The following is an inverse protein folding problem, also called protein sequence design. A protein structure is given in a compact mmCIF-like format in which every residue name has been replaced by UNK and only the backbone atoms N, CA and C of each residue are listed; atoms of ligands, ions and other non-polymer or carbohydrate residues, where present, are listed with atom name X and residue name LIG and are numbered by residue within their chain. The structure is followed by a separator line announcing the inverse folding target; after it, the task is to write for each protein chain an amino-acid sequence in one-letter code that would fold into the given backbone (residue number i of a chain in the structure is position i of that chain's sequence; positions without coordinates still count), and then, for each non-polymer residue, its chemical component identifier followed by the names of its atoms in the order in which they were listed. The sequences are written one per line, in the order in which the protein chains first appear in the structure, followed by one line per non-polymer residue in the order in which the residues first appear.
data_IF_953194873451
#
_entry.id   IF_953194873451
#
_cell.length_a   1.000
_cell.length_b   1.000
_cell.length_c   1.000
_cell.angle_alpha   90.00
_cell.angle_beta   90.00
_cell.angle_gamma   90.00
#
_symmetry.space_group_name_H-M   'P 1'
#
loop_
_entity.id
_entity.type
_entity.pdbx_description
1 polymer ?
#
# COMPACT_ATOMS: atom_id res chain seq x y z
N UNK A 1 -29.04 -13.74 14.35
CA UNK A 1 -29.55 -13.34 12.82
C UNK A 1 -29.66 -12.06 13.00
N UNK A 2 -29.54 -11.03 14.18
CA UNK A 2 -29.29 -9.46 14.15
C UNK A 2 -27.84 -9.10 13.46
N UNK A 3 -27.39 -9.63 12.75
CA UNK A 3 -26.05 -8.82 12.50
C UNK A 3 -25.52 -9.07 11.17
N UNK A 4 -26.64 -9.96 10.42
CA UNK A 4 -26.89 -10.48 9.07
C UNK A 4 -26.81 -8.85 8.05
N UNK A 5 -26.96 -7.98 8.36
CA UNK A 5 -27.27 -7.14 7.61
C UNK A 5 -27.04 -5.57 7.44
N UNK A 6 -26.30 -5.58 8.63
CA UNK A 6 -25.41 -4.07 9.14
C UNK A 6 -24.83 -3.62 7.98
N UNK A 7 -26.04 -2.64 7.64
CA UNK A 7 -25.39 -1.28 6.53
C UNK A 7 -23.98 -0.81 6.68
N UNK A 8 -23.49 -0.46 8.20
CA UNK A 8 -22.74 0.03 8.48
C UNK A 8 -21.21 -0.49 7.93
N UNK A 9 -21.07 -1.76 8.33
CA UNK A 9 -19.89 -3.19 8.63
C UNK A 9 -19.92 -3.23 7.06
N UNK A 10 -20.59 -3.23 6.12
CA UNK A 10 -20.96 -3.22 4.68
C UNK A 10 -20.29 -2.01 4.40
N UNK A 11 -20.82 -0.87 4.59
CA UNK A 11 -20.33 0.49 3.67
C UNK A 11 -18.85 0.98 4.75
N UNK A 12 -18.33 0.21 5.34
CA UNK A 12 -16.91 0.37 5.88
C UNK A 12 -15.89 -0.47 4.50
N UNK A 13 -16.82 -1.36 3.68
CA UNK A 13 -15.68 -1.98 3.09
C UNK A 13 -16.52 -2.31 1.27
N UNK A 14 -17.36 -0.97 1.31
CA UNK A 14 -17.62 -0.41 -0.21
C UNK A 14 -16.60 0.60 -0.96
N UNK A 15 -15.44 0.82 -0.09
CA UNK A 15 -14.39 1.49 -0.94
C UNK A 15 -12.87 0.42 -0.99
N UNK A 16 -13.72 -0.77 -0.97
CA UNK A 16 -12.85 -2.11 -1.79
C UNK A 16 -13.40 -2.99 -2.75
N UNK A 17 -14.93 -2.59 -2.95
CA UNK A 17 -15.95 -2.44 -4.08
C UNK A 17 -16.93 -1.76 -4.69
N UNK A 18 -16.60 -0.13 -4.68
CA UNK A 18 -16.94 0.72 -5.10
C UNK A 18 -16.86 0.61 -6.58
N UNK A 19 -17.88 0.93 -7.68
CA UNK A 19 -18.10 0.89 -8.84
C UNK A 19 -16.99 1.55 -9.75
N UNK A 20 -16.91 2.80 -8.84
CA UNK A 20 -15.89 4.16 -9.30
C UNK A 20 -14.47 3.73 -9.13
N UNK A 21 -14.22 2.75 -8.60
CA UNK A 21 -12.91 2.35 -8.60
C UNK A 21 -12.54 1.24 -10.19
N UNK A 22 -13.96 0.28 -9.99
CA UNK A 22 -13.90 -0.62 -10.98
C UNK A 22 -14.30 0.11 -12.44
N UNK A 23 -13.72 1.08 -12.53
CA UNK A 23 -13.59 2.41 -13.61
C UNK A 23 -13.75 1.90 -14.85
N UNK A 24 -14.77 2.03 -15.80
CA UNK A 24 -15.63 1.41 -16.62
C UNK A 24 -15.55 0.03 -17.45
N UNK A 25 -16.71 -0.72 -16.60
CA UNK A 25 -17.01 -2.27 -16.93
C UNK A 25 -16.51 -2.53 -18.52
N UNK A 26 -15.28 -2.85 -18.96
CA UNK A 26 -14.68 -3.84 -19.19
C UNK A 26 -14.14 -4.82 -19.13
N UNK A 27 -15.51 -6.02 -18.91
CA UNK A 27 -14.83 -6.82 -18.26
C UNK A 27 -14.17 -7.40 -17.10
N UNK A 28 -14.92 -7.27 -15.70
CA UNK A 28 -13.82 -7.94 -14.82
C UNK A 28 -13.51 -9.20 -14.82
N UNK A 29 -12.03 -9.24 -14.74
CA UNK A 29 -11.19 -10.33 -15.11
C UNK A 29 -11.94 -11.11 -14.16
N UNK A 30 -11.94 -12.50 -14.28
CA UNK A 30 -13.06 -13.35 -13.85
C UNK A 30 -12.35 -13.91 -12.51
N UNK A 31 -10.95 -13.92 -12.30
CA UNK A 31 -10.41 -13.80 -11.09
C UNK A 31 -10.24 -12.68 -10.24
N UNK A 32 -10.47 -11.61 -10.17
CA UNK A 32 -10.42 -10.15 -9.62
C UNK A 32 -12.01 -10.35 -9.11
N UNK A 33 -13.19 -10.71 -10.01
CA UNK A 33 -14.23 -11.09 -9.07
C UNK A 33 -14.57 -11.86 -8.74
N UNK A 34 -14.11 -13.18 -8.71
CA UNK A 34 -13.70 -14.49 -7.92
C UNK A 34 -13.49 -14.03 -6.68
N UNK A 35 -11.64 -13.59 -6.58
CA UNK A 35 -11.10 -13.43 -4.88
C UNK A 35 -11.97 -12.05 -4.15
N UNK A 36 -12.85 -11.19 -5.07
CA UNK A 36 -13.77 -10.11 -4.27
C UNK A 36 -14.55 -10.93 -3.39
N UNK A 37 -15.48 -11.46 -4.34
CA UNK A 37 -16.36 -12.16 -3.78
C UNK A 37 -16.51 -13.47 -3.00
N UNK A 38 -15.49 -14.38 -3.16
CA UNK A 38 -14.76 -15.21 -2.17
C UNK A 38 -14.86 -14.79 -0.68
N UNK A 39 -13.27 -12.72 -0.86
CA UNK A 39 -13.65 -12.31 0.46
C UNK A 39 -14.62 -11.67 0.92
N UNK A 40 -16.03 -11.51 0.25
CA UNK A 40 -16.84 -11.00 0.99
C UNK A 40 -17.43 -12.05 1.60
N UNK A 41 -17.34 -13.55 1.38
CA UNK A 41 -18.25 -14.17 2.19
C UNK A 41 -17.49 -14.97 3.13
N UNK A 42 -16.19 -14.57 3.39
CA UNK A 42 -14.67 -14.70 4.58
C UNK A 42 -15.43 -13.64 5.40
N UNK A 43 -15.66 -12.97 4.81
CA UNK A 43 -15.85 -10.88 5.52
C UNK A 43 -17.57 -11.58 6.47
N UNK A 44 -18.15 -12.24 5.79
CA UNK A 44 -19.68 -12.80 6.42
C UNK A 44 -19.22 -14.04 7.63
N UNK A 45 -18.05 -14.72 7.88
CA UNK A 45 -17.92 -15.41 8.79
C UNK A 45 -18.67 -17.02 8.01
N UNK A 46 -18.95 -16.59 6.76
CA UNK A 46 -19.06 -18.37 5.70
C UNK A 46 -17.60 -19.23 5.67
N UNK A 47 -16.98 -20.19 6.53
CA UNK A 47 -16.31 -20.57 6.28
C UNK A 47 -15.98 -21.60 5.18
N UNK A 48 -17.46 -22.28 4.66
CA UNK A 48 -17.13 -23.59 4.02
C UNK A 48 -16.68 -23.94 3.12
N UNK A 49 -16.15 -22.82 2.22
CA UNK A 49 -15.76 -22.69 0.80
C UNK A 49 -14.64 -22.24 0.88
N UNK A 50 -13.84 -21.88 2.22
CA UNK A 50 -12.19 -21.25 2.28
C UNK A 50 -11.29 -21.94 1.58
N UNK A 51 -11.11 -23.53 2.24
CA UNK A 51 -10.05 -24.40 1.38
C UNK A 51 -10.35 -24.26 0.50
N UNK A 52 -11.44 -24.71 -0.41
CA UNK A 52 -11.14 -24.90 -2.40
C UNK A 52 -11.36 -23.04 -2.44
N UNK A 53 -11.52 -22.52 -1.90
CA UNK A 53 -11.15 -21.22 -2.75
C UNK A 53 -9.74 -21.15 -2.39
N UNK A 54 -8.93 -21.54 -1.19
CA UNK A 54 -7.18 -21.10 -1.11
C UNK A 54 -6.56 -22.24 -2.14
N UNK A 55 -7.01 -23.38 -2.25
CA UNK A 55 -6.52 -24.38 -3.60
C UNK A 55 -6.78 -23.62 -4.51
N UNK A 56 -7.47 -23.52 -5.12
CA UNK A 56 -7.80 -22.87 -6.35
C UNK A 56 -7.03 -21.40 -6.27
N UNK A 57 -6.28 -20.79 -5.77
CA UNK A 57 -5.82 -19.63 -5.55
C UNK A 57 -4.04 -20.35 -5.68
N UNK A 58 -4.02 -21.37 -5.11
CA UNK A 58 -2.82 -21.54 -4.92
C UNK A 58 -2.36 -22.11 -6.20
N UNK A 59 -2.97 -23.51 -6.72
CA UNK A 59 -3.05 -23.33 -8.11
C UNK A 59 -2.96 -22.24 -9.47
N UNK A 60 -3.82 -21.27 -9.36
CA UNK A 60 -3.70 -20.21 -9.87
C UNK A 60 -2.21 -19.45 -10.02
N UNK A 61 -2.02 -19.02 -8.94
CA UNK A 61 -0.56 -18.44 -8.55
C UNK A 61 0.58 -18.78 -8.79
N UNK A 62 0.51 -20.30 -8.68
CA UNK A 62 1.94 -21.54 -9.30
C UNK A 62 1.92 -21.80 -10.55
N UNK A 63 0.78 -21.67 -11.04
CA UNK A 63 0.62 -21.67 -12.88
C UNK A 63 1.69 -20.45 -13.70
N UNK A 64 2.89 -20.56 -14.17
CA UNK A 64 3.62 -19.75 -14.67
C UNK A 64 2.97 -19.27 -15.53
N UNK A 65 1.92 -19.75 -16.63
CA UNK A 65 1.29 -19.46 -18.02
C UNK A 65 0.59 -18.92 -17.88
N UNK A 66 -0.07 -18.34 -16.68
CA UNK A 66 -1.54 -17.88 -15.97
C UNK A 66 -1.49 -17.19 -15.10
N UNK A 67 -0.79 -16.43 -15.08
CA UNK A 67 -0.29 -15.52 -13.43
C UNK A 67 -1.53 -14.47 -13.60
N UNK A 68 -1.92 -14.01 -12.11
CA UNK A 68 -3.07 -13.58 -12.32
C UNK A 68 -3.04 -11.90 -12.77
N UNK A 69 -4.12 -11.31 -13.59
CA UNK A 69 -3.94 -9.84 -14.05
C UNK A 69 -4.26 -9.49 -12.75
N UNK A 70 -3.36 -9.20 -12.01
CA UNK A 70 -4.10 -8.27 -11.00
C UNK A 70 -3.73 -6.66 -11.17
N UNK A 71 -4.53 -6.11 -11.62
CA UNK A 71 -4.31 -4.43 -12.52
C UNK A 71 -4.40 -3.87 -11.21
N UNK A 72 -4.67 -3.89 -9.84
CA UNK A 72 -5.00 -3.16 -8.73
C UNK A 72 -3.63 -3.35 -7.63
N UNK A 73 -2.84 -2.77 -7.43
CA UNK A 73 -1.68 -2.94 -6.70
C UNK A 73 -2.67 -2.94 -5.29
N UNK A 74 -3.47 -2.69 -4.94
CA UNK A 74 -4.33 -2.88 -3.38
C UNK A 74 -5.06 -4.11 -3.17
N UNK A 75 -4.33 -4.98 -4.62
CA UNK A 75 -5.17 -6.57 -4.59
C UNK A 75 -4.47 -7.35 -3.66
N UNK A 76 -2.77 -7.53 -3.47
CA UNK A 76 -2.29 -8.66 -2.90
C UNK A 76 -3.02 -8.51 -1.53
N UNK A 77 -3.27 -7.26 -0.67
CA UNK A 77 -3.13 -7.16 0.70
C UNK A 77 -4.52 -8.08 1.51
N UNK A 78 -5.19 -8.37 1.03
CA UNK A 78 -6.45 -9.32 1.61
C UNK A 78 -5.55 -10.72 1.09
N UNK A 79 -5.43 -11.04 0.60
CA UNK A 79 -4.61 -12.55 0.28
C UNK A 79 -3.75 -12.44 1.30
N UNK A 80 -2.80 -11.84 1.75
CA UNK A 80 -1.65 -11.78 2.92
C UNK A 80 -2.85 -12.96 4.02
N UNK A 81 -3.86 -12.30 3.99
CA UNK A 81 -4.43 -12.79 5.45
C UNK A 81 -4.59 -14.36 5.34
N UNK A 82 -4.20 -14.86 3.92
CA UNK A 82 -4.76 -16.39 3.37
C UNK A 82 -4.14 -17.42 4.43
N UNK A 83 -4.02 -18.10 4.54
CA UNK A 83 -2.99 -19.45 5.21
C UNK A 83 -2.45 -20.19 3.63
N UNK A 84 -2.03 -19.57 2.44
CA UNK A 84 -1.37 -20.11 1.37
C UNK A 84 0.01 -20.66 1.33
N UNK A 85 0.48 -21.12 0.80
CA UNK A 85 1.82 -21.56 0.16
C UNK A 85 2.85 -20.62 -0.01
N UNK A 86 4.17 -20.87 0.75
CA UNK A 86 4.79 -19.54 0.44
C UNK A 86 5.75 -19.45 -0.95
N UNK A 87 5.36 -20.85 -2.04
CA UNK A 87 5.64 -20.29 -3.27
C UNK A 87 4.95 -19.50 -3.51
N UNK A 88 3.65 -19.88 -3.85
CA UNK A 88 2.01 -19.31 -4.27
C UNK A 88 2.39 -17.53 -3.62
N UNK A 89 2.49 -17.80 -2.64
CA UNK A 89 2.83 -15.97 -1.59
C UNK A 89 4.36 -15.24 -2.97
N UNK A 90 5.06 -16.23 -2.68
CA UNK A 90 6.71 -15.00 -3.91
C UNK A 90 5.88 -14.71 -5.35
N UNK A 91 5.55 -15.96 -5.68
CA UNK A 91 5.05 -15.70 -6.96
C UNK A 91 4.16 -14.72 -7.52
N UNK A 92 3.02 -14.22 -6.55
CA UNK A 92 1.80 -13.11 -6.10
C UNK A 92 3.38 -12.10 -6.22
N UNK A 93 3.93 -11.78 -4.93
CA UNK A 93 4.59 -11.03 -5.15
C UNK A 93 5.74 -10.40 -5.98
N UNK A 94 6.11 -11.71 -6.68
CA UNK A 94 6.99 -11.38 -8.25
C UNK A 94 6.45 -10.73 -8.78
N UNK A 95 5.07 -11.40 -9.21
CA UNK A 95 4.30 -10.79 -10.68
C UNK A 95 3.54 -8.97 -9.87
N UNK A 96 3.01 -9.14 -8.83
CA UNK A 96 3.24 -7.52 -8.80
C UNK A 96 4.49 -6.56 -8.75
N UNK A 97 5.30 -7.01 -8.07
CA UNK A 97 6.44 -5.99 -8.53
C UNK A 97 6.92 -6.09 -9.83
N UNK A 98 6.84 -6.63 -11.09
CA UNK A 98 7.02 -6.93 -12.26
C UNK A 98 6.49 -5.74 -12.68
N UNK A 99 4.84 -6.31 -12.32
CA UNK A 99 4.21 -4.74 -13.02
C UNK A 99 4.18 -3.66 -12.94
N UNK A 100 4.83 -3.29 -11.27
CA UNK A 100 4.96 -2.09 -10.76
C UNK A 100 6.18 -1.31 -10.96
N UNK A 101 7.04 -2.23 -11.34
CA UNK A 101 8.74 -2.09 -12.53
C UNK A 101 7.90 -1.36 -13.53
N UNK A 102 7.26 -2.30 -14.44
CA UNK A 102 6.93 -2.50 -15.93
C UNK A 102 6.34 -0.99 -16.27
N UNK A 103 5.73 -0.29 -14.87
CA UNK A 103 4.44 0.98 -14.74
C UNK A 103 5.22 2.27 -14.87
N UNK A 104 6.28 1.89 -13.70
CA UNK A 104 7.30 3.32 -13.31
C UNK A 104 8.49 3.89 -14.03
N UNK A 105 8.60 2.98 -15.41
CA UNK A 105 9.56 3.36 -16.30
C UNK A 105 11.04 3.44 -16.33
N UNK A 106 11.96 4.40 -17.00
CA UNK A 106 13.20 4.37 -16.27
C UNK A 106 13.41 4.94 -15.14
N UNK A 107 14.50 4.51 -13.88
CA UNK A 107 15.02 4.77 -12.86
C UNK A 107 15.03 6.37 -13.10
N UNK A 108 14.93 7.28 -12.10
CA UNK A 108 14.94 9.12 -11.95
C UNK A 108 16.61 9.09 -11.51
N UNK A 109 17.29 9.90 -12.22
CA UNK A 109 18.34 10.23 -11.31
C UNK A 109 18.11 11.14 -9.98
N UNK A 110 18.66 10.73 -9.22
CA UNK A 110 19.50 11.28 -7.95
C UNK A 110 20.66 12.10 -7.93
N UNK A 111 20.76 13.30 -7.51
CA UNK A 111 22.04 13.84 -7.05
C UNK A 111 22.89 13.03 -6.09
N UNK A 112 24.19 13.31 -6.67
CA UNK A 112 25.14 12.67 -6.25
C UNK A 112 25.41 13.10 -4.43
N UNK A 113 25.58 12.33 -3.48
CA UNK A 113 25.61 12.36 -2.19
C UNK A 113 26.58 12.81 -1.81
N UNK A 114 26.43 14.07 -0.98
CA UNK A 114 27.83 14.82 -0.75
C UNK A 114 28.69 13.63 0.28
N UNK A 115 29.68 13.85 0.02
CA UNK A 115 30.50 13.80 0.94
C UNK A 115 31.02 13.97 2.23
N UNK A 116 30.10 13.29 3.44
CA UNK A 116 30.27 13.41 4.80
C UNK A 116 29.34 14.29 5.48
N UNK A 117 27.77 14.06 4.39
CA UNK A 117 26.57 14.47 4.44
C UNK A 117 25.75 13.58 4.91
N UNK A 118 25.12 14.13 5.99
CA UNK A 118 23.58 12.97 6.45
C UNK A 118 23.08 12.43 5.83
N UNK A 119 22.63 11.00 6.21
CA UNK A 119 22.09 10.37 5.49
C UNK A 119 20.65 10.40 5.12
N UNK A 120 19.91 10.94 4.06
CA UNK A 120 18.83 11.44 3.85
C UNK A 120 17.50 10.59 4.09
N UNK A 121 17.02 10.45 4.99
CA UNK A 121 15.55 9.03 5.43
C UNK A 121 14.13 9.79 4.65
N UNK A 122 13.55 9.31 3.55
CA UNK A 122 11.96 9.81 2.98
C UNK A 122 11.62 8.83 3.66
N UNK A 123 10.22 8.95 4.66
CA UNK A 123 8.99 8.27 4.98
C UNK A 123 7.76 8.61 4.36
N UNK A 124 7.44 7.49 3.57
CA UNK A 124 6.09 7.45 3.00
C UNK A 124 4.96 6.57 3.86
N UNK A 125 4.03 7.44 4.18
CA UNK A 125 3.03 7.34 4.61
C UNK A 125 1.47 7.77 4.27
N UNK A 126 0.54 7.25 4.23
CA UNK A 126 -0.85 7.64 4.02
C UNK A 126 -1.37 8.00 5.30
N UNK A 127 -1.03 7.50 6.79
CA UNK A 127 -1.81 7.04 7.65
C UNK A 127 -1.08 8.18 8.67
N UNK A 128 -0.68 9.18 8.62
CA UNK A 128 -0.58 10.50 9.87
C UNK A 128 -1.78 10.73 10.17
N UNK A 129 -2.76 9.80 10.95
CA UNK A 129 -3.97 10.49 11.38
C UNK A 129 -4.30 9.61 12.36
N UNK A 130 -6.01 9.40 13.18
CA UNK A 130 -6.14 8.39 13.86
C UNK A 130 -6.10 7.34 13.56
N UNK A 131 -4.94 6.26 13.44
CA UNK A 131 -4.82 5.23 12.76
C UNK A 131 -3.78 4.26 13.31
N UNK A 132 -3.35 3.32 13.53
CA UNK A 132 -2.64 2.51 14.11
C UNK A 132 -1.01 2.86 13.64
N UNK A 133 -0.98 2.74 12.49
CA UNK A 133 0.55 3.58 11.96
C UNK A 133 1.00 5.08 12.24
N UNK A 134 0.02 6.14 12.41
CA UNK A 134 -0.02 7.75 12.73
C UNK A 134 0.39 7.37 14.33
N UNK A 135 -0.51 6.21 15.36
CA UNK A 135 0.09 6.49 16.79
C UNK A 135 1.19 6.05 17.24
N UNK A 136 1.97 5.06 16.14
CA UNK A 136 3.33 4.43 16.44
C UNK A 136 4.26 4.66 15.98
N UNK A 137 3.99 5.21 14.62
CA UNK A 137 4.77 5.77 13.35
C UNK A 137 5.52 7.92 13.81
N UNK A 138 4.66 8.24 14.81
CA UNK A 138 4.59 9.58 14.61
C UNK A 138 5.56 10.03 15.49
N UNK A 139 6.01 9.39 16.62
CA UNK A 139 7.02 9.57 17.47
C UNK A 139 8.85 9.48 16.54
N UNK A 140 8.73 8.31 16.06
CA UNK A 140 10.24 7.75 15.01
C UNK A 140 10.88 9.25 14.93
N UNK A 141 9.71 9.06 13.84
CA UNK A 141 10.71 10.56 12.92
C UNK A 141 11.20 11.58 14.03
N UNK A 142 11.19 11.64 15.17
CA UNK A 142 12.30 12.55 16.14
C UNK A 142 13.23 11.92 17.10
N UNK A 143 13.19 10.46 16.83
CA UNK A 143 14.59 9.81 17.30
C UNK A 143 15.39 9.45 16.63
N UNK A 144 15.63 10.30 15.47
CA UNK A 144 16.74 9.85 14.96
C UNK A 144 18.40 10.76 15.61
N UNK A 145 19.37 10.54 15.36
CA UNK A 145 20.20 11.19 15.72
C UNK A 145 20.55 12.16 14.43
N UNK A 146 20.38 13.04 14.84
CA UNK A 146 20.38 14.52 13.86
C UNK A 146 21.88 15.04 13.35
N UNK A 147 22.74 14.16 14.07
CA UNK A 147 23.95 14.61 13.44
C UNK A 147 24.58 13.69 12.20
N UNK A 148 23.93 12.65 12.37
CA UNK A 148 23.87 11.60 10.99
C UNK A 148 22.67 11.42 10.57
N UNK A 149 21.56 11.60 10.18
CA UNK A 149 20.42 11.59 9.64
C UNK A 149 19.65 12.87 9.46
N UNK A 150 19.03 13.43 8.39
CA UNK A 150 17.87 14.03 7.78
C UNK A 150 16.38 13.54 7.64
N UNK A 151 15.68 13.61 7.86
CA UNK A 151 14.11 12.93 8.20
C UNK A 151 13.82 13.88 7.21
N UNK A 152 12.89 13.45 6.20
CA UNK A 152 11.68 13.64 5.64
C UNK A 152 10.63 12.81 5.51
N UNK A 153 9.44 13.46 5.50
CA UNK A 153 8.17 12.75 5.46
C UNK A 153 7.14 13.35 4.48
N UNK A 154 7.13 12.26 3.41
CA UNK A 154 5.84 12.58 2.74
C UNK A 154 4.29 11.56 3.09
N UNK A 155 3.52 12.93 2.98
CA UNK A 155 2.27 11.75 3.78
C UNK A 155 1.77 11.95 1.96
N UNK A 156 1.38 10.89 1.74
CA UNK A 156 0.65 10.52 0.84
C UNK A 156 -1.25 10.31 1.68
N UNK A 157 -1.90 10.27 1.77
CA UNK A 157 -2.93 10.27 2.72
C UNK A 157 -3.61 11.61 2.36
N UNK A 158 -5.20 11.80 3.12
CA UNK A 158 -6.11 13.36 3.34
C UNK A 158 -5.28 13.68 4.56
N UNK A 159 -5.03 15.00 4.37
CA UNK A 159 -4.98 16.01 5.54
C UNK A 159 -5.80 16.00 6.46
N UNK A 160 -5.68 15.39 7.64
CA UNK A 160 -6.82 15.80 9.10
C UNK A 160 -5.63 16.59 10.60
N UNK A 161 -6.37 17.22 11.09
CA UNK A 161 -5.52 18.33 11.77
C UNK A 161 -5.93 17.27 13.22
N UNK A 162 -5.08 16.68 13.26
CA UNK A 162 -4.70 15.77 14.66
C UNK A 162 -3.12 15.14 14.91
N UNK A 163 -3.42 15.00 16.55
CA UNK A 163 -1.96 14.86 17.21
C UNK A 163 -0.94 13.81 17.09
N UNK A 164 -1.24 12.51 15.76
CA UNK A 164 -0.05 12.22 15.24
C UNK A 164 0.37 12.92 13.82
N UNK A 165 -0.60 13.55 13.40
CA UNK A 165 0.04 14.21 11.97
C UNK A 165 0.75 15.68 12.52
N UNK A 166 0.48 16.50 13.84
CA UNK A 166 1.30 17.35 14.38
C UNK A 166 2.43 17.56 15.08
N UNK A 167 2.46 15.86 15.25
CA UNK A 167 3.72 15.29 15.68
C UNK A 167 5.00 15.18 14.77
N UNK A 168 4.54 14.66 13.82
CA UNK A 168 5.18 14.52 12.38
C UNK A 168 5.89 15.50 11.82
N UNK A 169 4.78 16.72 11.57
CA UNK A 169 5.21 17.82 11.23
C UNK A 169 6.36 18.45 12.07
N UNK A 170 6.09 18.36 13.19
CA UNK A 170 6.86 18.84 14.42
C UNK A 170 8.49 18.23 14.95
N UNK A 171 8.46 17.15 14.71
CA UNK A 171 9.53 16.13 14.57
C UNK A 171 10.02 16.11 13.09
N UNK A 172 9.76 16.22 11.95
CA UNK A 172 10.48 15.74 10.58
C UNK A 172 11.59 17.04 10.59
N UNK A 173 12.65 16.91 9.76
CA UNK A 173 13.57 18.02 9.16
C UNK A 173 12.83 18.44 8.01
N UNK A 174 11.69 17.51 7.36
CA UNK A 174 11.00 18.53 6.14
C UNK A 174 10.13 17.64 6.10
N UNK A 175 8.30 18.01 6.22
CA UNK A 175 7.50 17.52 5.99
C UNK A 175 7.06 17.90 4.59
N UNK A 176 6.09 16.79 3.96
CA UNK A 176 5.34 17.39 2.47
C UNK A 176 3.89 16.31 2.38
N UNK A 177 3.19 17.43 2.10
CA UNK A 177 1.67 16.57 1.69
C UNK A 177 2.12 16.41 0.18
N UNK A 178 1.77 15.15 0.15
CA UNK A 178 2.22 15.06 -1.50
C UNK A 178 0.82 14.24 -1.97
N UNK A 179 -0.07 13.67 -1.29
CA UNK A 179 -1.63 13.47 -1.42
C UNK A 179 -2.02 13.95 -2.87
N UNK A 180 -1.67 14.99 -3.71
CA UNK A 180 -2.74 15.07 -4.86
C UNK A 180 -1.26 14.85 -6.16
N UNK A 181 -0.11 14.43 -6.07
CA UNK A 181 1.02 14.40 -6.71
C UNK A 181 0.97 13.05 -7.77
N UNK A 182 0.87 13.04 -8.82
CA UNK A 182 0.87 12.16 -9.52
C UNK A 182 2.37 10.90 -8.81
N UNK A 183 2.61 9.84 -9.27
CA UNK A 183 3.53 9.08 -9.10
C UNK A 183 4.92 9.17 -9.53
N UNK A 184 5.14 9.88 -10.79
CA UNK A 184 6.13 10.32 -11.31
C UNK A 184 6.41 11.81 -10.80
N UNK A 185 5.56 12.41 -10.45
CA UNK A 185 5.90 13.98 -9.75
C UNK A 185 5.94 13.59 -8.57
N UNK A 186 6.16 12.41 -7.74
CA UNK A 186 6.44 12.18 -6.41
C UNK A 186 7.43 11.59 -6.31
N UNK A 187 7.97 10.86 -7.51
CA UNK A 187 9.27 10.28 -7.33
C UNK A 187 10.32 11.08 -8.19
N UNK A 188 10.18 12.20 -8.96
CA UNK A 188 10.85 13.50 -8.67
C UNK A 188 11.07 14.03 -7.80
N UNK A 189 10.36 14.18 -6.97
CA UNK A 189 10.49 15.01 -5.83
C UNK A 189 11.03 14.57 -4.87
N UNK A 190 11.39 13.52 -5.00
CA UNK A 190 12.38 12.00 -3.62
C UNK A 190 13.38 12.49 -4.57
N UNK A 191 13.74 12.18 -5.52
CA UNK A 191 14.86 12.02 -6.55
C UNK A 191 15.40 13.68 -6.07
N UNK A 192 14.91 15.04 -6.34
CA UNK A 192 15.26 15.96 -5.82
C UNK A 192 15.50 16.11 -4.73
N UNK A 193 14.98 16.01 -3.57
CA UNK A 193 15.49 16.32 -2.48
C UNK A 193 16.91 15.29 -2.09
N UNK A 194 17.25 14.19 -3.04
CA UNK A 194 18.49 13.37 -2.72
C UNK A 194 18.16 12.07 -1.20
N UNK A 195 16.84 12.10 -1.11
CA UNK A 195 16.83 10.38 -0.81
C UNK A 195 17.55 9.20 -0.45
N UNK A 196 18.24 9.26 0.66
CA UNK A 196 19.40 7.99 0.57
C UNK A 196 18.10 6.53 0.61
N UNK A 197 17.68 6.93 1.80
CA UNK A 197 16.88 5.50 1.93
C UNK A 197 15.44 5.99 2.10
N UNK A 198 14.76 5.46 1.42
CA UNK A 198 13.30 5.56 1.32
C UNK A 198 12.58 4.22 2.07
N UNK A 199 11.46 4.59 3.02
CA UNK A 199 11.11 3.65 3.61
C UNK A 199 9.14 3.76 3.55
N UNK A 200 9.01 2.91 2.93
CA UNK A 200 7.34 2.94 2.74
C UNK A 200 6.75 2.47 3.94
N UNK A 201 5.85 2.62 4.61
CA UNK A 201 5.11 2.58 5.86
C UNK A 201 3.73 1.88 5.60
N UNK A 202 3.47 2.00 4.57
CA UNK A 202 1.77 1.62 3.71
C UNK A 202 1.96 0.72 2.98
N UNK A 203 2.96 -0.11 2.28
CA UNK A 203 3.01 -1.39 1.82
C UNK A 203 1.64 -1.18 0.85
N UNK A 204 0.65 -2.26 0.89
CA UNK A 204 -0.39 -2.75 0.11
C UNK A 204 -1.63 -2.19 0.52
N UNK A 205 -1.55 -0.75 2.01
CA UNK A 205 -2.66 -0.59 2.20
C UNK A 205 -3.25 0.74 1.43
N UNK A 206 -4.09 1.17 2.03
CA UNK A 206 -5.06 2.39 1.25
C UNK A 206 -3.87 3.65 1.46
N UNK A 207 -4.02 4.44 0.43
CA UNK A 207 -2.98 5.35 -0.15
C UNK A 207 -1.73 4.86 0.07
N UNK A 208 -1.18 3.88 -0.15
CA UNK A 208 0.12 3.08 -0.82
C UNK A 208 0.34 4.03 -2.29
N UNK A 209 2.02 4.16 -2.73
CA UNK A 209 2.46 4.82 -3.80
C UNK A 209 3.29 3.78 -4.59
N UNK A 210 3.24 2.32 -4.57
CA UNK A 210 3.29 1.65 -5.18
C UNK A 210 3.24 1.23 -6.89
#
# INVERSE_FOLDING_TARGET
QARRDDPAACAAYRPFFSADRLGGVAVLDAWRFRVAMEFATLYQCRWSQRSAFVAWLENTLLDAGRGPRLDDPDSPFPILSLAIDGAARLNLARHVARRIAAAAGPPLRRPARRPGGRIRLGYLTGDLREHPIGRLASRLFGLHDRERFEVFVYHTGPREDCAPRRRAEGKADTFRDVARLSERALAALIAADGIDIAVDLSGYTLFNRL
#
